data_IF_134292597624
#
_entry.id   IF_134292597624
#
_cell.length_a   1.000
_cell.length_b   1.000
_cell.length_c   1.000
_cell.angle_alpha   90.00
_cell.angle_beta   90.00
_cell.angle_gamma   90.00
#
_symmetry.space_group_name_H-M   'P 1'
#
loop_
_entity.id
_entity.type
_entity.pdbx_description
1 polymer ?
#
# COMPACT_ATOMS: atom_id res chain seq x y z
N UNK A 1 35.41 44.45 -49.47
CA UNK A 1 35.78 43.38 -48.65
C UNK A 1 34.02 43.31 -47.79
N UNK A 2 33.11 42.76 -48.42
CA UNK A 2 31.99 42.22 -47.44
C UNK A 2 31.89 40.66 -46.74
N UNK A 3 31.94 40.67 -45.71
CA UNK A 3 31.71 39.20 -44.91
C UNK A 3 30.68 38.80 -44.58
N UNK A 4 30.63 37.85 -44.83
CA UNK A 4 28.90 37.06 -44.50
C UNK A 4 29.07 36.48 -43.27
N UNK A 5 28.14 36.83 -42.29
CA UNK A 5 28.02 36.10 -41.37
C UNK A 5 27.27 34.57 -41.25
N UNK A 6 28.08 33.45 -41.02
CA UNK A 6 27.90 32.37 -41.16
C UNK A 6 26.63 31.40 -39.90
N UNK A 7 25.55 31.49 -40.12
CA UNK A 7 25.10 30.94 -39.13
C UNK A 7 25.29 29.43 -38.00
N UNK A 8 25.86 30.10 -36.75
CA UNK A 8 25.92 28.99 -35.50
C UNK A 8 24.65 28.21 -35.47
N UNK A 9 24.10 26.94 -36.02
CA UNK A 9 23.07 26.28 -35.45
C UNK A 9 23.51 25.74 -34.31
N UNK A 10 22.53 26.52 -32.70
CA UNK A 10 22.63 25.65 -31.27
C UNK A 10 21.63 24.62 -31.20
N UNK A 11 22.05 23.56 -31.40
CA UNK A 11 21.36 22.16 -31.12
C UNK A 11 21.00 22.32 -29.40
N UNK A 12 19.90 22.97 -29.06
CA UNK A 12 19.00 22.54 -27.85
C UNK A 12 18.66 21.29 -27.59
N UNK A 13 19.96 21.16 -27.15
CA UNK A 13 19.66 19.27 -26.10
C UNK A 13 18.72 19.68 -24.78
N UNK A 14 17.21 19.50 -25.79
CA UNK A 14 16.11 18.97 -24.63
C UNK A 14 15.85 17.71 -23.40
N UNK A 15 17.05 18.72 -22.21
CA UNK A 15 16.94 17.51 -21.37
C UNK A 15 15.43 17.31 -20.47
N UNK A 16 14.61 17.08 -21.29
CA UNK A 16 12.90 16.65 -20.76
C UNK A 16 13.43 15.96 -19.37
N UNK A 17 13.23 16.80 -18.30
CA UNK A 17 12.43 16.62 -16.69
C UNK A 17 11.78 15.21 -17.24
N UNK A 18 12.15 14.34 -16.38
CA UNK A 18 11.19 13.06 -16.49
C UNK A 18 10.45 13.36 -14.85
N UNK A 19 9.88 12.90 -15.12
CA UNK A 19 8.38 13.24 -13.86
C UNK A 19 8.62 12.15 -12.83
N UNK A 20 7.95 12.28 -11.53
CA UNK A 20 8.76 12.03 -10.46
C UNK A 20 7.58 11.55 -9.52
N UNK A 21 7.41 10.53 -8.73
CA UNK A 21 6.23 9.70 -8.42
C UNK A 21 5.64 11.09 -7.48
N UNK A 22 4.12 10.72 -7.39
CA UNK A 22 3.38 11.83 -7.06
C UNK A 22 2.69 12.80 -7.69
N UNK A 23 3.96 13.25 -8.72
CA UNK A 23 3.41 14.40 -9.58
C UNK A 23 2.18 13.96 -11.05
N UNK A 24 1.16 15.29 -11.07
CA UNK A 24 -0.12 14.99 -11.53
C UNK A 24 0.31 14.65 -13.54
N UNK A 25 -0.56 13.78 -13.83
CA UNK A 25 -0.74 13.02 -14.79
C UNK A 25 -2.38 12.93 -15.43
N UNK A 26 -2.05 13.03 -16.80
CA UNK A 26 -3.68 12.47 -17.86
C UNK A 26 -3.78 11.32 -18.19
N UNK A 27 -2.57 10.66 -18.46
CA UNK A 27 -1.78 9.98 -19.06
C UNK A 27 -0.36 9.03 -18.86
N UNK A 28 -0.45 7.91 -18.73
CA UNK A 28 1.20 6.86 -18.57
C UNK A 28 2.25 7.94 -19.39
N UNK A 29 2.26 8.28 -20.56
CA UNK A 29 3.54 8.75 -20.98
C UNK A 29 3.59 10.42 -20.75
N UNK A 30 2.77 10.87 -19.79
CA UNK A 30 2.90 12.44 -19.42
C UNK A 30 4.11 11.94 -18.13
N UNK A 31 4.28 10.97 -17.34
CA UNK A 31 5.16 9.83 -16.52
C UNK A 31 6.06 9.47 -17.03
N UNK A 32 6.17 8.57 -17.79
CA UNK A 32 7.25 7.97 -18.41
C UNK A 32 6.88 7.76 -20.03
N UNK A 33 7.38 7.70 -20.62
CA UNK A 33 7.64 7.44 -22.21
C UNK A 33 8.20 5.97 -22.87
N UNK A 34 8.90 5.63 -21.63
CA UNK A 34 9.55 4.43 -21.68
C UNK A 34 8.98 3.57 -20.77
N UNK A 35 8.10 3.61 -19.76
CA UNK A 35 7.13 2.93 -19.00
C UNK A 35 7.28 2.68 -17.77
N UNK A 36 8.96 3.33 -17.28
CA UNK A 36 8.64 3.14 -16.16
C UNK A 36 8.09 3.53 -15.10
N UNK A 37 7.40 4.59 -15.04
CA UNK A 37 6.14 4.85 -14.66
C UNK A 37 4.79 5.00 -15.12
N UNK A 38 3.57 4.82 -14.42
CA UNK A 38 2.15 4.79 -15.03
C UNK A 38 1.53 6.11 -14.30
N UNK A 39 0.40 6.37 -15.41
CA UNK A 39 -0.31 7.67 -14.69
C UNK A 39 -1.70 6.50 -13.60
N UNK A 40 -1.49 6.60 -12.61
CA UNK A 40 -2.39 5.79 -11.57
C UNK A 40 -3.72 7.00 -11.85
N UNK A 41 -4.85 6.02 -12.02
CA UNK A 41 -6.13 7.10 -12.57
C UNK A 41 -7.09 6.79 -11.46
N UNK A 42 -6.88 5.91 -10.70
CA UNK A 42 -7.90 5.34 -8.98
C UNK A 42 -8.39 6.42 -8.81
N UNK A 43 -7.49 7.36 -8.58
CA UNK A 43 -8.04 8.85 -7.99
C UNK A 43 -7.85 10.04 -8.67
N UNK A 44 -8.53 10.50 -9.57
CA UNK A 44 -8.12 11.50 -10.48
C UNK A 44 -9.05 12.80 -9.34
N UNK A 45 -8.19 13.32 -8.83
CA UNK A 45 -8.87 15.15 -8.59
C UNK A 45 -8.57 15.71 -8.85
N UNK A 46 -9.19 16.71 -8.75
CA UNK A 46 -9.38 18.47 -9.35
C UNK A 46 -8.08 18.71 -8.04
N UNK A 47 -7.91 20.51 -8.22
CA UNK A 47 -6.99 20.81 -7.42
C UNK A 47 -7.38 21.19 -6.17
N UNK A 48 -8.82 20.98 -5.86
CA UNK A 48 -9.61 20.88 -4.46
C UNK A 48 -9.71 19.79 -4.12
N UNK A 49 -8.74 18.27 -4.38
CA UNK A 49 -9.09 17.68 -3.93
C UNK A 49 -10.37 16.06 -3.88
N UNK A 50 -11.16 17.07 -4.66
CA UNK A 50 -12.41 16.51 -4.96
C UNK A 50 -12.33 15.56 -6.02
N UNK A 51 -12.59 13.71 -5.97
CA UNK A 51 -12.29 12.89 -6.96
C UNK A 51 -13.53 12.87 -8.25
N UNK A 52 -12.60 13.25 -9.42
CA UNK A 52 -13.74 13.85 -10.48
C UNK A 52 -12.76 13.25 -11.97
N UNK A 53 -14.03 12.72 -12.91
CA UNK A 53 -13.86 12.15 -14.15
C UNK A 53 -12.49 13.30 -14.80
N UNK A 54 -12.80 14.68 -14.70
CA UNK A 54 -11.78 15.83 -14.91
C UNK A 54 -10.81 15.38 -14.26
N UNK A 55 -10.44 15.04 -13.48
CA UNK A 55 -9.61 15.10 -12.32
C UNK A 55 -8.30 15.33 -12.98
N UNK A 56 -7.00 14.97 -12.58
CA UNK A 56 -5.73 14.33 -12.87
C UNK A 56 -5.05 13.14 -11.58
N UNK A 57 -4.62 12.22 -12.50
CA UNK A 57 -3.72 11.19 -11.92
C UNK A 57 -2.28 11.37 -11.32
N UNK A 58 -1.85 10.53 -10.76
CA UNK A 58 -0.46 10.71 -10.05
C UNK A 58 0.35 9.78 -10.88
N UNK A 59 1.64 9.94 -11.24
CA UNK A 59 2.70 8.69 -11.60
C UNK A 59 3.26 8.07 -10.08
N UNK A 60 3.46 6.88 -10.33
CA UNK A 60 3.41 5.70 -9.80
C UNK A 60 4.27 4.73 -10.37
N UNK A 61 4.78 3.66 -9.68
CA UNK A 61 5.45 2.60 -10.66
C UNK A 61 4.59 1.22 -9.72
N UNK A 62 4.10 0.21 -10.19
CA UNK A 62 2.95 -0.33 -9.74
C UNK A 62 4.19 -1.46 -9.82
N UNK A 63 3.71 -2.93 -9.06
CA UNK A 63 4.18 -4.01 -9.00
C UNK A 63 5.16 -4.23 -8.44
N UNK A 64 5.51 -3.30 -7.78
CA UNK A 64 6.56 -3.02 -6.28
C UNK A 64 6.89 -4.29 -5.07
N UNK A 65 7.97 -4.23 -4.66
CA UNK A 65 8.79 -5.07 -3.87
C UNK A 65 8.87 -4.13 -2.75
N UNK A 66 8.66 -4.21 -1.50
CA UNK A 66 9.25 -3.17 0.13
C UNK A 66 10.29 -2.69 0.10
N UNK A 67 11.45 -2.93 -0.69
CA UNK A 67 12.42 -1.81 -1.12
C UNK A 67 12.99 -1.62 -2.74
N UNK A 68 12.19 -1.75 -3.54
CA UNK A 68 12.23 -1.89 -4.87
C UNK A 68 12.43 -0.15 -5.38
N UNK A 69 11.22 0.72 -4.34
CA UNK A 69 10.51 1.79 -4.77
C UNK A 69 12.15 2.55 -4.90
N UNK A 70 12.28 3.85 -5.54
CA UNK A 70 13.36 4.81 -5.63
C UNK A 70 13.24 5.83 -4.42
N UNK A 71 14.37 6.27 -4.02
CA UNK A 71 14.35 6.74 -2.10
C UNK A 71 13.43 8.08 -1.78
N UNK A 72 12.38 8.75 -2.88
CA UNK A 72 11.85 9.54 -2.57
C UNK A 72 10.52 8.54 -2.13
N UNK A 73 10.11 7.61 -2.69
CA UNK A 73 8.56 6.71 -2.58
C UNK A 73 8.88 5.48 -1.43
N UNK A 74 7.81 5.17 -0.84
CA UNK A 74 7.23 3.69 -0.41
C UNK A 74 6.63 2.66 -0.79
N UNK A 75 6.72 1.37 -1.40
CA UNK A 75 5.49 0.32 -1.45
C UNK A 75 5.09 0.75 -0.74
N UNK A 76 3.47 0.76 -1.00
CA UNK A 76 2.30 0.24 -0.71
C UNK A 76 1.55 -1.05 -1.47
N UNK A 77 0.79 -1.52 -0.47
CA UNK A 77 -0.32 -2.43 -0.69
C UNK A 77 -1.74 -1.88 -0.45
N UNK A 78 -2.36 -1.74 -1.73
CA UNK A 78 -4.02 -1.66 -1.40
C UNK A 78 -4.95 -2.63 -1.82
N UNK A 79 -5.78 -2.96 -0.51
CA UNK A 79 -6.71 -3.28 -0.32
C UNK A 79 -8.35 -3.02 -0.98
N UNK A 80 -8.72 -3.39 -1.47
CA UNK A 80 -10.60 -2.64 -1.81
C UNK A 80 -11.16 -2.36 -0.61
N UNK A 81 -11.67 -1.53 -0.59
CA UNK A 81 -12.44 -0.90 0.54
C UNK A 81 -14.07 -2.34 0.53
N UNK A 82 -14.41 -2.27 -0.43
CA UNK A 82 -15.78 -3.23 -0.94
C UNK A 82 -15.40 -4.85 0.12
N UNK A 83 -14.60 -4.92 0.19
CA UNK A 83 -14.02 -6.51 0.39
C UNK A 83 -14.65 -6.84 2.43
N UNK A 84 -14.23 -5.52 2.86
CA UNK A 84 -14.24 -6.02 4.79
C UNK A 84 -15.33 -5.92 5.04
N UNK A 85 -16.00 -7.29 4.43
CA UNK A 85 -17.22 -7.41 5.25
C UNK A 85 -17.67 -8.71 5.69
N UNK A 86 -16.17 -10.18 6.26
CA UNK A 86 -16.26 -11.09 7.14
C UNK A 86 -15.10 -10.74 7.97
N UNK A 87 -15.56 -10.44 8.99
CA UNK A 87 -15.10 -10.42 10.60
C UNK A 87 -14.37 -11.84 10.57
N UNK A 88 -12.89 -11.69 11.21
CA UNK A 88 -12.23 -12.18 11.42
C UNK A 88 -11.12 -12.29 12.80
N UNK A 89 -10.53 -12.72 13.29
CA UNK A 89 -9.13 -12.35 14.69
C UNK A 89 -7.91 -12.45 13.71
N UNK A 90 -7.35 -11.12 13.79
CA UNK A 90 -5.63 -11.12 12.90
C UNK A 90 -5.25 -11.98 13.67
N UNK A 91 -5.31 -12.22 15.13
CA UNK A 91 -4.20 -12.65 15.91
C UNK A 91 -4.24 -14.43 16.10
N UNK A 92 -5.40 -14.93 15.33
CA UNK A 92 -5.71 -16.51 15.29
C UNK A 92 -6.36 -16.88 13.79
N UNK A 93 -6.03 -16.08 12.78
CA UNK A 93 -6.43 -16.37 11.79
C UNK A 93 -5.27 -17.11 10.97
N UNK A 94 -5.44 -18.46 10.65
CA UNK A 94 -4.71 -19.30 10.14
C UNK A 94 -3.51 -20.20 10.92
N UNK A 95 -3.72 -19.40 12.60
CA UNK A 95 -2.73 -19.96 13.51
C UNK A 95 -3.25 -20.29 14.54
N UNK A 96 -2.35 -21.71 14.88
CA UNK A 96 -2.95 -22.28 16.10
C UNK A 96 -2.55 -21.59 17.34
N UNK A 97 -3.07 -21.57 18.32
CA UNK A 97 -2.78 -21.00 19.89
C UNK A 97 -2.78 -21.85 20.62
N UNK A 98 -2.28 -21.03 21.96
CA UNK A 98 -2.00 -21.84 23.24
C UNK A 98 -3.17 -21.06 24.40
N UNK A 99 -3.91 -22.14 25.07
CA UNK A 99 -4.25 -21.17 25.72
C UNK A 99 -3.65 -21.52 27.48
N UNK A 100 -3.73 -20.94 28.44
CA UNK A 100 -2.76 -20.99 29.51
C UNK A 100 -4.05 -21.36 30.49
N UNK A 101 -4.19 -22.11 30.86
CA UNK A 101 -4.83 -22.99 32.60
C UNK A 101 -4.90 -22.11 33.47
N UNK A 102 -3.76 -21.65 33.73
CA UNK A 102 -3.55 -20.80 35.20
C UNK A 102 -3.73 -19.37 35.00
N UNK A 103 -3.88 -18.82 33.52
CA UNK A 103 -4.17 -17.45 33.18
C UNK A 103 -5.92 -17.46 32.71
N UNK A 104 -5.84 -18.38 32.26
CA UNK A 104 -7.20 -18.18 31.56
C UNK A 104 -8.49 -18.82 31.95
N UNK A 105 -8.32 -20.19 32.74
CA UNK A 105 -9.51 -20.85 32.91
C UNK A 105 -9.66 -21.95 32.19
N UNK A 106 -10.40 -23.21 33.01
CA UNK A 106 -10.35 -24.53 31.48
C UNK A 106 -12.05 -23.54 30.94
N UNK A 107 -12.76 -23.20 31.74
CA UNK A 107 -13.94 -23.31 30.79
C UNK A 107 -14.05 -21.83 29.34
N UNK A 108 -12.68 -20.69 29.86
CA UNK A 108 -12.61 -19.96 28.81
C UNK A 108 -11.55 -20.85 27.77
N UNK A 109 -10.98 -21.34 27.98
CA UNK A 109 -10.04 -22.57 27.02
C UNK A 109 -11.33 -22.98 26.17
N UNK A 110 -12.11 -23.83 26.67
CA UNK A 110 -13.52 -24.66 26.50
C UNK A 110 -14.11 -23.97 25.12
N UNK A 111 -14.51 -22.53 26.00
CA UNK A 111 -15.06 -21.81 25.01
C UNK A 111 -14.75 -20.96 23.62
N UNK A 112 -12.89 -21.20 23.89
CA UNK A 112 -12.48 -20.89 22.59
C UNK A 112 -12.24 -22.16 21.50
N UNK A 113 -12.45 -23.15 21.76
CA UNK A 113 -13.18 -24.01 21.27
C UNK A 113 -10.95 -25.00 21.22
N UNK A 114 -10.31 -24.94 22.39
CA UNK A 114 -9.02 -25.26 22.84
C UNK A 114 -9.40 -27.05 23.75
N UNK A 115 -8.41 -27.97 23.01
CA UNK A 115 -8.33 -28.99 23.56
C UNK A 115 -6.82 -29.32 24.26
N UNK A 116 -6.83 -30.45 25.23
CA UNK A 116 -5.81 -30.24 25.73
C UNK A 116 -4.77 -31.33 24.91
N UNK A 117 -3.42 -30.75 24.90
CA UNK A 117 -2.76 -31.56 23.92
C UNK A 117 -1.91 -32.83 24.67
N UNK A 118 -1.19 -33.68 24.46
CA UNK A 118 -0.27 -34.56 24.84
C UNK A 118 0.28 -33.88 26.14
N UNK A 119 0.56 -33.10 26.04
CA UNK A 119 1.50 -32.62 27.36
C UNK A 119 0.15 -32.00 27.95
N UNK A 120 0.47 -32.56 29.52
CA UNK A 120 -0.29 -32.47 30.60
C UNK A 120 -0.07 -30.72 31.25
N UNK A 121 -1.17 -30.03 30.87
CA UNK A 121 -1.33 -28.72 31.24
C UNK A 121 -1.19 -27.67 30.42
N UNK A 122 -0.98 -28.03 28.73
CA UNK A 122 -0.72 -27.60 27.69
C UNK A 122 -1.98 -27.46 26.64
N UNK A 123 -2.83 -26.22 26.44
CA UNK A 123 -3.88 -26.71 25.89
C UNK A 123 -4.07 -25.82 24.47
N UNK A 124 -4.22 -26.38 23.37
CA UNK A 124 -4.05 -26.04 21.94
C UNK A 124 -5.11 -25.50 21.35
N UNK A 125 -5.54 -24.38 20.95
CA UNK A 125 -6.43 -23.73 20.24
C UNK A 125 -6.33 -24.20 18.72
N UNK A 126 -7.31 -24.33 17.54
CA UNK A 126 -7.38 -24.89 16.40
C UNK A 126 -7.56 -23.32 15.68
N UNK A 127 -6.86 -23.25 14.52
CA UNK A 127 -6.84 -22.09 14.15
C UNK A 127 -8.00 -21.42 13.77
N UNK A 128 -8.66 -20.04 13.53
CA UNK A 128 -9.81 -19.73 13.45
C UNK A 128 -9.30 -19.76 11.42
N UNK A 129 -10.80 -20.22 10.95
CA UNK A 129 -9.68 -19.94 9.05
C UNK A 129 -11.68 -18.79 8.58
N UNK A 130 -11.12 -18.28 9.11
CA UNK A 130 -12.74 -16.91 9.28
C UNK A 130 -12.53 -16.67 7.17
N UNK A 131 -11.32 -16.48 7.02
CA UNK A 131 -11.23 -15.67 5.90
C UNK A 131 -11.22 -17.02 4.62
N UNK A 132 -11.75 -16.86 3.46
CA UNK A 132 -11.35 -17.82 2.27
C UNK A 132 -9.89 -17.86 2.03
N UNK A 133 -9.67 -19.26 0.99
CA UNK A 133 -8.03 -19.44 0.97
C UNK A 133 -7.20 -18.51 0.04
N UNK A 134 -7.49 -17.25 -0.37
CA UNK A 134 -7.24 -16.50 -1.04
C UNK A 134 -7.65 -14.78 -0.32
N UNK A 135 -8.01 -15.18 0.71
CA UNK A 135 -7.96 -13.63 1.78
C UNK A 135 -7.26 -13.41 2.60
N UNK A 136 -6.64 -12.34 3.37
CA UNK A 136 -6.16 -11.93 4.42
C UNK A 136 -6.89 -11.46 5.47
N UNK A 137 -6.61 -11.81 6.55
CA UNK A 137 -7.28 -10.51 8.15
C UNK A 137 -6.58 -9.85 8.14
N UNK A 138 -6.68 -8.54 8.16
CA UNK A 138 -5.99 -7.09 8.33
C UNK A 138 -6.35 -6.97 9.88
N UNK A 139 -5.37 -6.15 10.13
CA UNK A 139 -5.49 -5.74 11.56
C UNK A 139 -7.01 -5.37 11.69
N UNK A 140 -7.67 -4.64 11.07
CA UNK A 140 -9.40 -3.89 11.39
C UNK A 140 -9.86 -5.20 11.70
N UNK A 141 -9.65 -6.62 11.55
CA UNK A 141 -9.82 -7.91 12.01
C UNK A 141 -11.22 -8.12 11.02
N UNK A 142 -10.66 -7.75 9.69
CA UNK A 142 -11.75 -8.06 8.55
C UNK A 142 -11.00 -8.56 7.37
N UNK A 143 -11.35 -9.55 6.49
CA UNK A 143 -11.03 -10.18 5.92
C UNK A 143 -10.98 -9.50 4.37
N UNK A 144 -9.80 -9.51 3.38
CA UNK A 144 -9.71 -9.21 2.38
C UNK A 144 -9.31 -9.72 1.29
N UNK A 145 -9.21 -9.95 -0.03
CA UNK A 145 -8.88 -10.56 -1.16
C UNK A 145 -7.15 -10.46 -1.45
N UNK A 146 -6.34 -10.94 -1.56
CA UNK A 146 -5.20 -11.08 -1.72
C UNK A 146 -5.02 -11.20 -3.23
N UNK A 147 -6.11 -11.11 -4.18
CA UNK A 147 -5.56 -11.40 -5.59
C UNK A 147 -5.88 -10.03 -6.24
N UNK A 148 -7.04 -9.06 -5.41
CA UNK A 148 -6.99 -7.90 -5.76
C UNK A 148 -6.42 -6.94 -5.35
N UNK A 149 -5.95 -7.11 -4.51
CA UNK A 149 -4.86 -6.10 -3.67
C UNK A 149 -3.23 -5.78 -5.10
N UNK A 150 -3.31 -4.85 -4.89
CA UNK A 150 -2.11 -3.62 -5.67
C UNK A 150 -1.15 -3.06 -5.09
N UNK A 151 0.15 -3.89 -5.32
CA UNK A 151 1.25 -2.82 -5.58
C UNK A 151 1.60 -1.48 -5.60
N UNK A 152 1.63 -0.64 -5.37
CA UNK A 152 2.67 0.97 -5.83
C UNK A 152 3.11 1.88 -4.95
N UNK A 153 4.43 2.41 -6.00
CA UNK A 153 5.11 2.99 -5.42
C UNK A 153 4.81 4.22 -5.10
N UNK A 154 4.03 4.85 -3.42
CA UNK A 154 3.83 6.33 -3.35
C UNK A 154 4.44 7.00 -2.88
N UNK A 155 4.26 8.33 -3.46
CA UNK A 155 5.39 9.31 -2.73
C UNK A 155 5.46 9.50 -0.97
N UNK A 156 6.29 9.57 -0.77
CA UNK A 156 6.71 9.54 0.58
C UNK A 156 6.56 11.17 1.63
N UNK A 157 6.16 11.71 2.32
CA UNK A 157 5.74 12.70 2.78
C UNK A 157 6.19 12.77 4.92
N UNK A 158 6.49 13.99 5.25
CA UNK A 158 6.56 13.50 6.63
C UNK A 158 5.51 15.01 7.28
N UNK A 159 4.81 15.88 6.23
CA UNK A 159 4.13 16.80 6.41
C UNK A 159 3.00 16.54 5.00
N UNK A 160 2.10 17.25 5.13
CA UNK A 160 1.08 17.65 4.24
C UNK A 160 1.70 18.63 3.17
N UNK A 161 2.67 19.36 3.81
CA UNK A 161 3.39 20.38 2.31
C UNK A 161 4.50 19.34 1.77
N UNK A 162 4.23 18.63 1.84
CA UNK A 162 5.28 17.77 0.82
C UNK A 162 4.35 16.84 -0.26
N UNK A 163 3.21 17.03 0.14
CA UNK A 163 1.84 16.87 -1.21
C UNK A 163 1.61 17.36 -2.03
N UNK A 164 0.92 17.15 -2.91
CA UNK A 164 0.43 17.98 -3.96
C UNK A 164 -0.78 18.43 -3.44
N UNK A 165 -1.23 19.26 -3.77
CA UNK A 165 -2.95 20.28 -3.56
C UNK A 165 -3.83 18.91 -4.24
N UNK A 166 -4.72 18.59 -3.15
CA UNK A 166 -5.96 17.45 -3.23
C UNK A 166 -5.42 16.12 -2.06
N UNK A 167 -3.98 16.33 -1.66
CA UNK A 167 -3.34 15.10 -1.51
C UNK A 167 -2.84 15.51 0.14
N UNK A 168 -3.04 14.93 1.00
CA UNK A 168 -2.61 14.42 2.33
C UNK A 168 -1.49 13.07 2.95
N UNK A 169 -0.61 14.20 4.04
CA UNK A 169 0.15 13.09 4.65
C UNK A 169 -0.66 12.03 5.83
N UNK A 170 -0.65 10.69 5.06
CA UNK A 170 -1.39 9.72 5.77
C UNK A 170 -0.25 8.74 6.33
N UNK A 171 -0.06 7.96 7.44
CA UNK A 171 0.33 6.98 8.40
C UNK A 171 -0.39 5.80 7.28
N UNK A 172 0.55 4.87 7.06
CA UNK A 172 0.21 3.27 6.04
C UNK A 172 -0.15 2.42 7.20
N UNK A 173 -1.13 1.69 7.22
CA UNK A 173 -1.13 0.23 8.43
C UNK A 173 -2.45 0.16 8.97
N UNK A 174 -3.19 0.94 7.81
CA UNK A 174 -4.73 1.17 8.34
C UNK A 174 -6.21 1.09 6.98
N UNK A 175 -6.69 1.25 6.98
CA UNK A 175 -8.05 1.33 5.97
C UNK A 175 -7.69 0.52 4.60
N UNK A 176 -7.24 -0.54 4.58
CA UNK A 176 -6.58 -1.01 3.39
C UNK A 176 -5.22 -0.86 3.17
N UNK A 177 -4.87 0.19 3.62
CA UNK A 177 -3.17 0.79 2.80
C UNK A 177 -2.32 0.36 3.92
N UNK A 178 -1.63 -0.74 3.27
CA UNK A 178 -0.27 -0.90 4.41
C UNK A 178 1.25 -0.53 3.75
N UNK A 179 2.00 -0.86 3.90
CA UNK A 179 3.62 -1.05 3.44
C UNK A 179 3.39 -1.99 3.00
N UNK A 180 4.15 -2.61 1.66
CA UNK A 180 4.27 -3.86 1.14
C UNK A 180 4.85 -4.59 2.47
N UNK A 181 4.68 -5.80 2.33
CA UNK A 181 5.10 -6.91 3.33
C UNK A 181 6.86 -7.02 2.98
N UNK A 182 7.79 -7.05 4.31
CA UNK A 182 9.02 -7.82 4.06
C UNK A 182 8.97 -9.79 3.56
N UNK A 183 10.00 -9.55 2.83
CA UNK A 183 10.44 -11.22 2.49
C UNK A 183 10.79 -12.06 3.86
N UNK A 184 11.89 -10.90 4.49
CA UNK A 184 12.50 -11.81 5.73
C UNK A 184 12.14 -11.54 7.08
N UNK A 185 10.96 -10.61 6.84
CA UNK A 185 10.24 -10.71 8.09
C UNK A 185 8.79 -10.03 7.87
N UNK A 186 7.68 -10.79 7.36
CA UNK A 186 6.65 -10.62 7.52
C UNK A 186 5.67 -9.79 7.98
N UNK A 187 6.24 -10.28 9.21
CA UNK A 187 5.45 -9.43 10.44
C UNK A 187 6.15 -7.87 11.01
N UNK A 188 6.96 -7.84 10.42
CA UNK A 188 7.44 -6.04 10.03
C UNK A 188 6.29 -5.31 10.23
N UNK A 189 5.74 -4.29 10.92
CA UNK A 189 4.73 -3.28 10.30
C UNK A 189 5.30 -1.84 10.44
N UNK A 190 6.41 -1.89 9.62
CA UNK A 190 6.94 -0.43 9.51
C UNK A 190 5.94 0.16 8.77
N UNK A 191 5.12 0.89 9.33
CA UNK A 191 4.43 1.96 8.58
C UNK A 191 5.08 3.10 8.21
N UNK A 192 4.75 4.08 7.07
CA UNK A 192 5.32 4.84 6.58
C UNK A 192 4.38 6.04 6.11
N UNK A 193 4.91 7.53 6.54
CA UNK A 193 3.83 8.04 6.13
C UNK A 193 3.92 8.62 4.32
N UNK A 194 3.07 8.70 3.28
CA UNK A 194 2.58 8.35 2.27
C UNK A 194 1.63 9.95 1.71
N UNK A 195 1.64 10.42 0.96
CA UNK A 195 0.65 11.30 0.03
C UNK A 195 -0.21 10.03 -0.42
N UNK A 196 -1.74 10.43 -0.03
CA UNK A 196 -2.86 9.92 -0.43
C UNK A 196 -4.18 11.20 -1.10
N UNK A 197 -4.63 11.05 -1.84
CA UNK A 197 -6.13 11.96 -2.10
C UNK A 197 -6.02 12.01 -0.85
N UNK A 198 -6.94 13.69 -0.55
CA UNK A 198 -8.12 13.90 0.56
C UNK A 198 -9.14 13.25 0.10
N UNK A 199 -9.63 11.98 1.13
CA UNK A 199 -10.80 12.09 1.11
C UNK A 199 -12.61 12.90 1.71
#
# INVERSE_FOLDING_TARGET
MRRSPTPVLALFALIACQAKIGDECVRSTDCSIRGERVCDLSHRVNDQGVITPAGQGECTIDGCGRDSCPKEAACIKAYGSNFLSVACDPEREDLATFCDLEQDGEDACTARGCSPSVEAGVWTCPPRNDCDANEVCLPEGLCADEITARTSCRRKCSSNRDCRSGYECLLTGSEGIYRAPDVDDPDNPSNVRICMPVR
#
